data_IF_736614031816
#
_entry.id   IF_736614031816
#
_cell.length_a   1.000
_cell.length_b   1.000
_cell.length_c   1.000
_cell.angle_alpha   90.00
_cell.angle_beta   90.00
_cell.angle_gamma   90.00
#
_symmetry.space_group_name_H-M   'P 1'
#
loop_
_entity.id
_entity.type
_entity.pdbx_description
1 polymer ?
#
# COMPACT_ATOMS: atom_id res chain seq x y z
N UNK A 1 43.38 -11.21 -27.34
CA UNK A 1 43.81 -10.28 -27.07
C UNK A 1 42.45 -9.46 -26.97
N UNK A 2 42.12 -8.95 -25.95
CA UNK A 2 42.33 -9.29 -24.28
C UNK A 2 41.22 -8.83 -24.03
N UNK A 3 40.40 -9.38 -22.70
CA UNK A 3 39.13 -9.42 -22.32
C UNK A 3 38.64 -8.19 -21.39
N UNK A 4 37.50 -7.80 -21.56
CA UNK A 4 36.93 -7.34 -20.13
C UNK A 4 35.31 -7.59 -20.26
N UNK A 5 34.84 -8.26 -19.56
CA UNK A 5 34.46 -8.38 -18.12
C UNK A 5 33.92 -7.48 -17.22
N UNK A 6 32.22 -7.44 -16.79
CA UNK A 6 31.90 -7.09 -15.65
C UNK A 6 31.71 -6.09 -14.82
N UNK A 7 29.89 -6.18 -14.93
CA UNK A 7 28.95 -5.15 -14.55
C UNK A 7 27.65 -5.88 -13.82
N UNK A 8 28.17 -6.66 -13.28
CA UNK A 8 27.23 -7.51 -12.76
C UNK A 8 26.08 -6.68 -11.34
N UNK A 9 24.58 -6.11 -11.94
CA UNK A 9 24.16 -5.04 -10.92
C UNK A 9 23.13 -6.08 -9.72
N UNK A 10 24.03 -5.20 -8.53
CA UNK A 10 23.75 -5.80 -7.64
C UNK A 10 22.68 -7.03 -6.85
N UNK A 11 23.18 -7.61 -6.35
CA UNK A 11 21.28 -8.58 -5.64
C UNK A 11 20.85 -7.46 -4.83
N UNK A 12 19.34 -7.12 -5.15
CA UNK A 12 18.81 -6.85 -4.83
C UNK A 12 18.14 -7.38 -3.54
N UNK A 13 18.78 -6.26 -2.31
CA UNK A 13 18.48 -7.11 -1.02
C UNK A 13 17.14 -7.63 -0.69
N UNK A 14 17.13 -9.20 -0.34
CA UNK A 14 16.20 -9.80 -0.22
C UNK A 14 15.18 -8.96 0.78
N UNK A 15 13.95 -8.37 0.40
CA UNK A 15 13.07 -7.81 1.31
C UNK A 15 12.76 -9.14 2.24
N UNK A 16 12.91 -8.89 3.32
CA UNK A 16 12.50 -10.44 4.43
C UNK A 16 10.47 -10.50 4.45
N UNK A 17 10.59 -10.79 3.17
CA UNK A 17 9.06 -11.37 2.67
C UNK A 17 8.87 -13.01 3.52
N UNK A 18 9.11 -12.50 4.49
CA UNK A 18 8.26 -14.16 5.44
C UNK A 18 6.76 -13.55 6.63
N UNK A 19 6.10 -13.23 5.32
CA UNK A 19 5.00 -13.02 6.39
C UNK A 19 4.49 -14.64 6.97
N UNK A 20 4.47 -14.07 8.28
CA UNK A 20 3.64 -15.74 9.30
C UNK A 20 2.55 -15.71 8.60
N UNK A 21 1.55 -16.72 8.98
CA UNK A 21 0.23 -16.77 8.73
C UNK A 21 -0.63 -15.73 9.30
N UNK A 22 -1.05 -14.82 8.11
CA UNK A 22 -1.87 -13.94 8.27
C UNK A 22 -2.87 -14.39 9.65
N UNK A 23 -2.38 -14.27 10.56
CA UNK A 23 -3.65 -13.89 11.81
C UNK A 23 -4.44 -12.91 11.85
N UNK A 24 -5.82 -12.77 12.25
CA UNK A 24 -6.30 -11.72 12.67
C UNK A 24 -5.82 -10.30 13.50
N UNK A 25 -5.92 -9.63 13.32
CA UNK A 25 -5.81 -8.18 13.94
C UNK A 25 -6.25 -8.74 15.28
N UNK A 26 -5.53 -7.77 16.42
CA UNK A 26 -6.12 -8.45 18.01
C UNK A 26 -7.47 -7.00 17.91
N UNK A 27 -8.82 -7.69 18.69
CA UNK A 27 -10.20 -6.50 18.81
C UNK A 27 -9.41 -5.51 19.13
N UNK A 28 -8.79 -4.87 20.36
CA UNK A 28 -8.52 -4.02 20.87
C UNK A 28 -8.13 -3.15 20.37
N UNK A 29 -6.76 -3.47 19.01
CA UNK A 29 -6.08 -2.22 18.31
C UNK A 29 -7.31 -2.12 17.33
N UNK A 30 -7.69 -2.87 16.84
CA UNK A 30 -9.31 -2.91 15.92
C UNK A 30 -10.39 -1.52 16.35
N UNK A 31 -10.75 -1.99 17.56
CA UNK A 31 -11.47 -1.03 18.46
C UNK A 31 -11.09 0.15 18.30
N UNK A 32 -9.68 0.43 19.31
CA UNK A 32 -8.79 1.71 19.46
C UNK A 32 -8.71 2.30 18.14
N UNK A 33 -8.39 2.05 16.96
CA UNK A 33 -8.26 2.46 15.58
C UNK A 33 -9.36 3.37 15.08
N UNK A 34 -10.56 2.28 15.08
CA UNK A 34 -12.03 2.68 15.26
C UNK A 34 -12.65 3.98 15.90
N UNK A 35 -12.53 3.81 17.26
CA UNK A 35 -12.54 4.87 18.36
C UNK A 35 -12.14 6.41 17.96
N UNK A 36 -10.49 6.10 17.54
CA UNK A 36 -9.86 7.42 17.23
C UNK A 36 -10.36 7.93 15.53
N UNK A 37 -10.49 7.22 14.69
CA UNK A 37 -11.00 7.61 13.81
C UNK A 37 -12.59 7.99 13.35
N UNK A 38 -13.51 7.47 14.36
CA UNK A 38 -14.43 7.98 14.70
C UNK A 38 -14.61 9.67 14.81
N UNK A 39 -13.81 10.15 15.97
CA UNK A 39 -13.60 11.21 16.77
C UNK A 39 -12.69 12.41 15.62
N UNK A 40 -12.47 11.71 14.27
CA UNK A 40 -11.84 12.48 13.40
C UNK A 40 -12.95 12.97 12.56
N UNK A 41 -12.74 14.84 12.31
CA UNK A 41 -13.51 15.21 11.23
C UNK A 41 -12.75 15.15 10.13
N UNK A 42 -13.08 14.37 8.47
CA UNK A 42 -12.62 13.78 7.71
C UNK A 42 -12.35 15.55 7.01
N UNK A 43 -11.01 15.83 6.64
CA UNK A 43 -10.97 17.03 5.90
C UNK A 43 -10.63 16.54 4.14
N UNK A 44 -11.81 17.71 3.51
CA UNK A 44 -12.41 17.41 2.11
C UNK A 44 -11.25 17.87 1.61
N UNK A 45 -10.05 17.67 0.73
CA UNK A 45 -9.67 18.49 -0.10
C UNK A 45 -10.55 19.04 -1.39
N UNK A 46 -11.72 19.49 -1.37
CA UNK A 46 -12.19 19.89 -2.65
C UNK A 46 -11.66 20.86 -3.83
N UNK A 47 -10.91 20.16 -4.34
CA UNK A 47 -9.95 21.28 -5.17
C UNK A 47 -10.41 20.88 -6.81
N UNK A 48 -11.01 21.70 -7.57
CA UNK A 48 -11.33 21.45 -8.83
C UNK A 48 -9.83 21.13 -9.50
N UNK A 49 -10.45 20.24 -10.55
CA UNK A 49 -9.45 19.52 -11.18
C UNK A 49 -8.62 18.32 -10.72
N UNK A 50 -8.77 17.63 -9.89
CA UNK A 50 -8.18 16.70 -9.03
C UNK A 50 -9.10 15.51 -9.80
N UNK A 51 -8.51 14.47 -9.93
CA UNK A 51 -9.08 13.27 -9.92
C UNK A 51 -9.48 12.20 -8.55
N UNK A 52 -10.42 11.88 -8.18
CA UNK A 52 -10.66 11.05 -7.09
C UNK A 52 -10.00 10.09 -6.90
N UNK A 53 -10.42 9.53 -5.77
CA UNK A 53 -8.84 7.85 -5.63
C UNK A 53 -8.85 7.92 -4.02
N UNK A 54 -8.94 6.55 -3.94
CA UNK A 54 -8.99 6.03 -2.60
C UNK A 54 -7.97 4.88 -2.73
N UNK A 55 -7.70 4.15 -1.24
CA UNK A 55 -6.40 3.29 -0.89
C UNK A 55 -7.18 2.81 0.10
N UNK A 56 -6.60 1.28 0.18
CA UNK A 56 -6.85 0.36 1.21
C UNK A 56 -5.74 0.79 2.45
N UNK A 57 -5.73 0.60 3.64
CA UNK A 57 -5.22 0.42 4.78
C UNK A 57 -5.25 -0.86 5.69
N UNK A 58 -4.88 -2.18 4.55
CA UNK A 58 -5.30 -3.49 5.21
C UNK A 58 -3.95 -3.70 6.30
N UNK A 59 -4.98 -4.02 7.37
CA UNK A 59 -4.32 -4.49 8.32
C UNK A 59 -4.13 -5.67 8.33
N UNK A 60 -2.51 -6.50 9.37
CA UNK A 60 -2.73 -8.22 9.71
C UNK A 60 -1.67 -8.06 10.89
N UNK A 61 -1.97 -9.15 11.58
CA UNK A 61 -0.69 -9.43 12.00
C UNK A 61 0.00 -10.90 12.07
N UNK A 62 1.19 -10.78 12.62
CA UNK A 62 1.77 -12.22 12.43
C UNK A 62 2.74 -12.25 13.76
N UNK A 63 3.55 -13.50 14.04
CA UNK A 63 4.71 -13.13 14.96
C UNK A 63 5.28 -11.60 15.59
N UNK A 64 5.75 -11.19 14.50
CA UNK A 64 6.21 -10.07 14.85
C UNK A 64 5.54 -9.07 15.38
N UNK A 65 3.99 -8.64 15.15
CA UNK A 65 3.58 -7.60 15.51
C UNK A 65 2.25 -7.15 14.29
N UNK A 66 1.24 -6.06 14.59
CA UNK A 66 0.52 -5.53 13.97
C UNK A 66 1.35 -4.96 12.19
N UNK A 67 1.07 -5.20 11.01
CA UNK A 67 1.90 -4.79 9.82
C UNK A 67 0.74 -4.12 9.14
N UNK A 68 1.03 -3.44 8.16
CA UNK A 68 0.02 -2.93 6.73
C UNK A 68 1.18 -3.09 5.74
N UNK A 69 -0.33 -3.42 4.71
CA UNK A 69 -0.05 -4.39 3.60
C UNK A 69 0.41 -2.79 2.57
N UNK A 70 1.08 -2.79 1.70
CA UNK A 70 1.90 -2.14 1.26
C UNK A 70 2.19 -2.81 -0.63
N UNK A 71 2.38 -2.07 -1.40
CA UNK A 71 2.49 -2.44 -2.64
C UNK A 71 4.14 -1.67 -3.02
N UNK A 72 4.39 -2.49 -3.92
CA UNK A 72 5.45 -1.94 -4.82
C UNK A 72 5.20 -1.72 -6.37
N UNK A 73 4.64 -0.63 -6.81
CA UNK A 73 4.35 -0.08 -7.97
C UNK A 73 5.60 -1.14 -9.19
N UNK A 74 4.59 -1.72 -10.27
CA UNK A 74 5.53 -2.90 -11.36
C UNK A 74 6.09 -1.32 -12.39
N UNK A 75 7.27 -2.11 -12.96
CA UNK A 75 7.85 -0.85 -14.11
C UNK A 75 6.76 -0.90 -14.87
N UNK A 76 5.72 -1.43 -15.46
CA UNK A 76 5.26 -1.40 -16.39
C UNK A 76 4.01 -0.53 -16.24
N UNK A 77 3.37 0.24 -15.10
CA UNK A 77 2.52 1.23 -14.98
C UNK A 77 3.19 3.04 -15.57
N UNK A 78 2.36 3.88 -16.61
CA UNK A 78 2.59 4.62 -16.77
C UNK A 78 3.51 5.99 -15.86
N UNK A 79 2.82 6.14 -14.53
CA UNK A 79 3.53 6.58 -13.85
C UNK A 79 3.86 6.28 -12.34
N UNK A 80 4.77 6.49 -11.02
CA UNK A 80 5.65 6.20 -10.16
C UNK A 80 5.62 5.05 -10.29
N UNK A 81 6.60 4.08 -11.29
CA UNK A 81 7.18 3.10 -10.99
C UNK A 81 8.24 3.15 -10.08
N UNK A 82 7.94 1.54 -9.39
CA UNK A 82 8.96 0.84 -8.74
C UNK A 82 8.81 1.79 -7.24
N UNK A 83 7.73 2.81 -7.11
CA UNK A 83 7.61 3.58 -5.68
C UNK A 83 6.49 2.58 -5.00
N UNK A 84 6.88 2.56 -3.61
CA UNK A 84 6.11 1.97 -2.80
C UNK A 84 4.51 2.94 -2.24
N UNK A 85 3.75 2.21 -2.76
CA UNK A 85 2.25 2.75 -2.45
C UNK A 85 0.99 1.93 -1.59
N UNK A 86 0.32 2.47 -0.91
CA UNK A 86 -1.06 1.68 -0.41
C UNK A 86 -1.64 1.53 -1.64
N UNK A 87 -2.31 -0.26 -1.18
CA UNK A 87 -3.00 -0.57 -2.30
C UNK A 87 -4.65 0.29 -3.25
N UNK A 88 -4.82 0.82 -4.18
CA UNK A 88 -5.64 1.72 -4.25
C UNK A 88 -5.92 2.12 -5.43
N UNK A 89 -6.96 2.62 -5.98
CA UNK A 89 -7.18 3.21 -7.46
C UNK A 89 -7.66 4.49 -7.54
N UNK A 90 -8.01 5.29 -8.52
CA UNK A 90 -8.65 6.51 -9.03
C UNK A 90 -10.21 5.98 -9.64
N UNK A 91 -10.80 6.97 -8.72
CA UNK A 91 -12.74 6.37 -8.51
C UNK A 91 -12.99 6.30 -10.71
N UNK A 92 -13.62 5.50 -11.03
CA UNK A 92 -14.16 5.55 -12.45
C UNK A 92 -15.87 5.71 -11.90
N UNK A 93 -16.77 5.81 -13.02
CA UNK A 93 -17.83 6.11 -12.98
C UNK A 93 -19.19 4.71 -12.58
N UNK A 94 -18.56 4.30 -12.99
CA UNK A 94 -18.67 2.60 -12.84
C UNK A 94 -18.82 2.11 -10.98
N UNK A 95 -17.51 2.54 -10.22
CA UNK A 95 -17.82 1.91 -9.21
C UNK A 95 -18.90 2.35 -8.02
N UNK A 96 -19.47 3.84 -8.67
CA UNK A 96 -20.31 4.78 -7.98
C UNK A 96 -20.01 5.34 -6.83
N UNK A 97 -18.97 5.03 -6.20
CA UNK A 97 -18.66 5.68 -5.09
C UNK A 97 -16.91 5.80 -4.82
N UNK A 98 -16.44 6.14 -3.69
CA UNK A 98 -14.95 6.17 -2.82
C UNK A 98 -14.95 4.89 -2.64
N UNK A 99 -15.84 3.68 -2.05
CA UNK A 99 -15.47 2.44 -1.41
C UNK A 99 -15.58 1.64 -2.15
N UNK A 100 -16.12 1.77 -3.49
CA UNK A 100 -16.45 0.96 -4.50
C UNK A 100 -14.68 0.91 -5.44
N UNK A 101 -14.23 1.60 -5.34
CA UNK A 101 -13.06 1.81 -6.17
C UNK A 101 -12.02 0.50 -5.75
#
# INVERSE_FOLDING_TARGET
>A
MSRERGGKPKAGGRLRGGAGPAGEVPGSLRDGIAEILRQRTARRADRPGFRQAAVLLPLYQDEAGPHLVLTKRTDLVPTHKGEISFPGGGFEEADGDLLGT
#
